data_IF_032719117464
#
_entry.id   IF_032719117464
#
_cell.length_a   1.000
_cell.length_b   1.000
_cell.length_c   1.000
_cell.angle_alpha   90.00
_cell.angle_beta   90.00
_cell.angle_gamma   90.00
#
_symmetry.space_group_name_H-M   'P 1'
#
loop_
_entity.id
_entity.type
_entity.pdbx_description
1 polymer ?
#
# COMPACT_ATOMS: atom_id res chain seq x y z
N UNK A 1 0.69 -16.59 -24.04
CA UNK A 1 -0.55 -15.46 -23.86
C UNK A 1 0.11 -14.43 -22.84
N UNK A 2 0.45 -13.86 -22.50
CA UNK A 2 0.45 -13.05 -21.56
C UNK A 2 0.00 -11.77 -21.73
N UNK A 3 -1.37 -11.73 -20.74
CA UNK A 3 -2.29 -10.86 -20.53
C UNK A 3 -1.87 -9.31 -19.73
N UNK A 4 -1.60 -8.72 -20.81
CA UNK A 4 -1.84 -7.26 -20.84
C UNK A 4 -2.35 -6.47 -19.88
N UNK A 5 -2.57 -6.53 -18.61
CA UNK A 5 -3.37 -5.82 -17.78
C UNK A 5 -2.13 -4.17 -17.31
N UNK A 6 -2.46 -3.57 -17.80
CA UNK A 6 -1.57 -2.24 -17.50
C UNK A 6 -0.22 -2.10 -17.46
N UNK A 7 0.49 -2.14 -18.56
CA UNK A 7 1.48 -0.93 -18.54
C UNK A 7 1.42 -0.05 -19.27
N UNK A 8 1.32 0.90 -18.73
CA UNK A 8 1.24 2.35 -19.80
C UNK A 8 2.48 3.13 -19.44
N UNK A 9 3.49 2.43 -19.72
CA UNK A 9 4.65 3.47 -20.45
C UNK A 9 4.11 4.15 -21.35
N UNK A 10 4.59 5.44 -21.22
CA UNK A 10 4.64 6.66 -22.02
C UNK A 10 4.71 6.55 -23.11
N UNK A 11 5.91 5.53 -23.63
CA UNK A 11 6.45 5.05 -25.24
C UNK A 11 5.12 4.15 -25.49
N UNK A 12 5.08 3.04 -24.76
CA UNK A 12 3.69 2.84 -25.42
C UNK A 12 2.48 3.20 -25.90
N UNK A 13 2.46 4.40 -25.30
CA UNK A 13 0.90 4.74 -25.48
C UNK A 13 1.11 5.99 -27.07
N UNK A 14 2.09 6.20 -27.05
CA UNK A 14 2.83 6.75 -28.50
C UNK A 14 3.05 6.28 -29.76
N UNK A 15 3.39 4.88 -29.59
CA UNK A 15 4.23 3.96 -30.23
C UNK A 15 3.95 2.56 -29.91
N UNK A 16 3.02 2.25 -30.00
CA UNK A 16 2.04 0.61 -29.49
C UNK A 16 3.14 -0.61 -29.75
N UNK A 17 3.66 -1.18 -28.90
CA UNK A 17 4.86 -2.14 -29.06
C UNK A 17 4.41 -3.48 -29.90
N UNK A 18 5.04 -3.71 -30.79
CA UNK A 18 4.35 -5.09 -31.54
C UNK A 18 5.33 -6.58 -30.67
N UNK A 19 6.38 -6.06 -30.29
CA UNK A 19 7.24 -7.02 -29.77
C UNK A 19 8.15 -6.57 -28.59
N UNK A 20 8.70 -7.18 -27.25
CA UNK A 20 9.79 -6.39 -26.80
C UNK A 20 10.20 -7.94 -26.27
N UNK A 21 11.63 -7.82 -26.00
CA UNK A 21 12.60 -8.67 -25.74
C UNK A 21 13.71 -8.36 -25.09
N UNK A 22 14.79 -9.11 -24.51
CA UNK A 22 16.00 -8.79 -24.39
C UNK A 22 16.93 -8.19 -24.88
N UNK A 23 16.90 -7.87 -26.33
CA UNK A 23 17.57 -7.04 -27.22
C UNK A 23 17.26 -5.96 -27.42
N UNK A 24 15.67 -5.69 -27.08
CA UNK A 24 15.04 -4.07 -28.00
C UNK A 24 13.23 -4.55 -27.49
N UNK A 25 13.03 -3.39 -28.25
CA UNK A 25 11.74 -3.43 -28.59
C UNK A 25 11.50 -3.06 -29.96
N UNK A 26 10.43 -3.34 -30.87
CA UNK A 26 9.81 -3.13 -31.53
C UNK A 26 8.37 -2.28 -32.27
N UNK A 27 8.01 -1.70 -32.85
CA UNK A 27 6.74 -1.07 -33.34
C UNK A 27 6.62 -0.96 -34.61
N UNK A 28 5.16 -1.10 -34.86
CA UNK A 28 4.88 -0.66 -36.32
C UNK A 28 4.24 0.88 -36.38
N UNK A 29 4.65 1.79 -37.33
CA UNK A 29 4.10 2.82 -36.82
C UNK A 29 3.85 3.72 -38.48
N UNK A 30 2.40 3.92 -38.73
CA UNK A 30 2.24 4.44 -40.13
C UNK A 30 3.16 3.34 -41.11
N UNK A 31 2.99 2.19 -41.34
CA UNK A 31 3.41 1.02 -42.19
C UNK A 31 4.90 0.99 -42.11
N UNK A 32 5.54 1.78 -41.03
CA UNK A 32 7.17 1.47 -41.02
C UNK A 32 7.39 0.99 -39.67
N UNK A 33 8.31 -0.29 -39.74
CA UNK A 33 8.55 -0.53 -38.65
C UNK A 33 10.00 -0.38 -38.13
N UNK A 34 9.94 0.16 -36.22
CA UNK A 34 10.82 1.24 -35.74
C UNK A 34 11.36 0.15 -34.53
N UNK A 35 12.35 -0.32 -34.73
CA UNK A 35 13.43 -0.92 -33.99
C UNK A 35 14.58 0.06 -33.11
N UNK A 36 14.22 -0.43 -31.62
CA UNK A 36 15.10 -0.28 -30.73
C UNK A 36 16.07 -1.02 -30.18
N UNK A 37 16.94 -1.11 -29.89
CA UNK A 37 18.05 -2.04 -29.29
C UNK A 37 18.73 -1.65 -28.26
N UNK A 38 18.75 -2.24 -26.73
CA UNK A 38 19.52 -2.10 -25.85
C UNK A 38 20.55 -1.81 -26.02
N UNK A 39 21.21 -0.61 -25.32
CA UNK A 39 22.60 -0.61 -26.06
C UNK A 39 23.40 -1.63 -24.59
N UNK A 40 22.42 -1.63 -23.47
CA UNK A 40 23.61 -2.87 -22.31
C UNK A 40 22.24 -3.64 -22.07
N UNK A 41 22.55 -4.83 -20.89
CA UNK A 41 21.77 -5.78 -21.11
C UNK A 41 20.99 -5.27 -20.17
N UNK A 42 19.46 -5.74 -20.34
CA UNK A 42 18.72 -5.44 -19.62
C UNK A 42 18.84 -5.81 -18.02
N UNK A 43 19.14 -4.78 -16.92
CA UNK A 43 19.47 -5.47 -15.64
C UNK A 43 17.98 -5.68 -15.45
N UNK A 44 17.99 -7.48 -14.92
CA UNK A 44 17.18 -8.07 -14.22
C UNK A 44 16.91 -7.32 -12.97
N UNK A 45 16.27 -6.80 -11.96
CA UNK A 45 15.94 -6.48 -10.93
C UNK A 45 15.35 -8.15 -10.45
N UNK A 46 15.78 -8.44 -9.15
CA UNK A 46 15.61 -9.79 -9.09
C UNK A 46 14.21 -9.52 -8.50
N UNK A 47 13.06 -10.06 -8.98
CA UNK A 47 11.81 -9.03 -8.00
C UNK A 47 11.23 -9.53 -7.22
N UNK A 48 12.38 -10.74 -6.89
CA UNK A 48 12.14 -11.44 -5.04
C UNK A 48 12.75 -10.88 -4.26
N UNK A 49 14.14 -10.17 -4.52
CA UNK A 49 14.52 -9.25 -3.58
C UNK A 49 13.49 -7.81 -3.84
N UNK A 50 13.32 -7.44 -4.26
CA UNK A 50 12.00 -6.16 -4.13
C UNK A 50 10.91 -7.05 -3.44
N UNK A 51 10.64 -8.11 -3.90
CA UNK A 51 9.23 -8.67 -2.93
C UNK A 51 9.57 -8.77 -1.23
N UNK A 52 10.89 -9.11 -0.95
CA UNK A 52 11.51 -9.18 0.26
C UNK A 52 11.41 -7.59 1.12
N UNK A 53 11.78 -7.11 0.40
CA UNK A 53 12.33 -5.43 0.78
C UNK A 53 11.01 -4.83 1.44
N UNK A 54 9.71 -5.28 0.17
CA UNK A 54 8.45 -4.70 0.41
C UNK A 54 7.85 -5.42 1.77
N UNK A 55 8.05 -6.59 2.06
CA UNK A 55 7.44 -7.75 3.38
C UNK A 55 8.41 -6.92 4.74
N UNK A 56 9.48 -6.78 4.48
CA UNK A 56 10.25 -6.12 5.61
C UNK A 56 9.75 -5.11 6.07
N UNK A 57 9.60 -4.35 4.98
CA UNK A 57 8.94 -2.84 5.54
C UNK A 57 7.53 -2.62 6.06
N UNK A 58 6.83 -3.50 5.70
CA UNK A 58 5.31 -3.83 5.70
C UNK A 58 5.54 -4.09 7.48
N UNK A 59 6.19 -5.51 7.80
CA UNK A 59 6.47 -6.29 8.69
C UNK A 59 6.66 -5.17 9.86
N UNK A 60 7.91 -4.17 9.57
CA UNK A 60 8.36 -3.64 10.66
C UNK A 60 7.00 -2.29 10.88
N UNK A 61 6.52 -1.94 9.96
CA UNK A 61 5.27 -0.85 9.91
C UNK A 61 4.40 -1.40 11.16
N UNK A 62 4.40 -2.76 10.67
CA UNK A 62 3.16 -3.49 11.86
C UNK A 62 3.29 -3.21 13.03
N UNK A 63 4.82 -3.77 13.45
CA UNK A 63 5.11 -3.86 14.86
C UNK A 63 4.94 -2.44 15.28
N UNK A 64 5.58 -1.30 14.91
CA UNK A 64 5.52 0.24 15.46
C UNK A 64 3.89 0.41 15.66
N UNK A 65 3.16 0.23 15.14
CA UNK A 65 1.83 0.53 15.13
C UNK A 65 1.35 -0.28 16.54
N UNK A 66 1.53 -1.40 16.58
CA UNK A 66 0.81 -2.74 17.42
C UNK A 66 1.75 -1.51 19.01
N UNK A 67 2.95 -1.35 19.25
CA UNK A 67 3.38 -0.90 20.19
C UNK A 67 3.13 0.13 20.61
N UNK A 68 3.08 1.29 19.78
CA UNK A 68 2.06 2.82 19.59
C UNK A 68 1.04 2.54 20.82
N UNK A 69 0.16 1.47 19.85
CA UNK A 69 -1.28 1.01 20.56
C UNK A 69 -1.50 0.64 22.01
N UNK A 70 -0.14 -0.20 22.36
CA UNK A 70 -0.13 -0.91 23.13
C UNK A 70 0.02 0.21 24.29
N UNK A 71 0.98 0.82 24.11
CA UNK A 71 1.65 2.04 25.17
C UNK A 71 0.37 3.11 25.29
N UNK A 72 -0.37 3.41 24.43
CA UNK A 72 -1.82 4.24 24.53
C UNK A 72 -2.69 3.66 25.20
N UNK A 73 -2.78 1.99 25.51
CA UNK A 73 -4.02 1.22 26.01
C UNK A 73 -3.71 1.52 27.99
N UNK A 74 -1.98 1.10 27.93
CA UNK A 74 -0.96 1.01 28.88
C UNK A 74 -1.37 2.93 29.52
N UNK A 75 -1.18 3.82 28.78
CA UNK A 75 -1.28 4.98 29.52
C UNK A 75 -2.70 5.60 30.17
N UNK A 76 -3.67 5.04 29.16
CA UNK A 76 -5.17 5.32 29.14
C UNK A 76 -5.74 4.44 30.60
N UNK A 77 -5.61 3.43 30.85
CA UNK A 77 -5.48 2.06 32.47
C UNK A 77 -5.19 3.24 33.81
N UNK A 78 -3.69 4.22 33.28
CA UNK A 78 -3.67 4.57 34.60
C UNK A 78 -3.86 6.29 34.54
N UNK A 79 -4.98 6.54 33.36
CA UNK A 79 -5.52 8.42 33.74
C UNK A 79 -6.60 8.54 35.21
N UNK A 80 -6.04 9.32 35.94
CA UNK A 80 -7.04 9.32 37.21
C UNK A 80 -7.87 9.84 37.33
N UNK A 81 -8.76 10.31 36.15
CA UNK A 81 -9.51 10.59 35.15
C UNK A 81 -11.00 9.25 35.21
N UNK A 82 -10.72 8.57 35.36
CA UNK A 82 -11.61 7.62 34.92
C UNK A 82 -11.79 7.04 36.49
N UNK A 83 -11.19 7.45 37.76
CA UNK A 83 -11.73 6.76 39.31
C UNK A 83 -12.35 8.14 39.72
N UNK A 84 -12.46 8.88 39.47
CA UNK A 84 -12.91 10.49 40.28
C UNK A 84 -14.33 10.11 39.85
N UNK A 85 -15.33 8.83 40.70
CA UNK A 85 -17.16 9.14 40.32
C UNK A 85 -17.31 10.15 41.61
N UNK A 86 -17.59 12.01 41.78
CA UNK A 86 -18.00 12.38 42.40
C UNK A 86 -19.26 12.35 42.05
N UNK A 87 -20.09 12.06 43.59
CA UNK A 87 -21.74 11.71 43.32
C UNK A 87 -22.13 13.43 43.81
N UNK A 88 -21.10 14.72 43.59
CA UNK A 88 -21.40 15.80 43.84
C UNK A 88 -21.65 16.88 42.39
N UNK A 89 -21.24 15.81 41.15
CA UNK A 89 -20.82 16.62 40.29
C UNK A 89 -22.01 15.76 39.30
N UNK A 90 -22.71 17.28 38.51
CA UNK A 90 -23.48 16.97 37.45
C UNK A 90 -23.08 15.54 36.25
N UNK A 91 -23.65 14.80 35.89
CA UNK A 91 -23.58 13.50 35.28
C UNK A 91 -23.11 14.36 33.95
N UNK A 92 -22.85 14.44 33.00
CA UNK A 92 -22.66 14.03 31.57
C UNK A 92 -22.67 12.90 30.70
N UNK A 93 -23.51 12.27 29.95
CA UNK A 93 -23.83 11.90 29.04
C UNK A 93 -23.95 11.58 27.26
N UNK A 94 -22.64 11.63 26.93
CA UNK A 94 -22.33 11.90 25.40
C UNK A 94 -22.73 10.24 24.90
N UNK A 95 -23.35 10.44 24.20
CA UNK A 95 -23.80 9.28 23.58
C UNK A 95 -23.81 9.27 21.77
N UNK A 96 -23.00 8.55 21.47
CA UNK A 96 -22.49 8.43 20.24
C UNK A 96 -23.49 7.29 19.20
N UNK A 97 -24.57 7.60 18.59
CA UNK A 97 -24.98 6.35 17.55
C UNK A 97 -24.39 6.21 16.79
N UNK A 98 -23.59 4.68 17.21
CA UNK A 98 -23.12 4.26 15.59
C UNK A 98 -23.70 4.10 14.74
N UNK A 99 -22.90 3.62 13.58
CA UNK A 99 -24.03 4.09 12.32
C UNK A 99 -23.80 2.53 11.94
N UNK A 100 -24.31 1.80 12.33
CA UNK A 100 -24.37 0.32 12.39
C UNK A 100 -24.29 -0.49 13.71
N UNK A 101 -25.26 -0.97 13.77
CA UNK A 101 -26.24 -2.20 14.68
C UNK A 101 -25.47 -2.63 16.01
N UNK A 102 -26.04 -2.23 17.16
CA UNK A 102 -26.50 -3.04 18.28
C UNK A 102 -25.45 -4.49 18.74
N UNK A 103 -24.76 -4.16 19.84
CA UNK A 103 -23.90 -5.26 20.87
C UNK A 103 -24.98 -5.61 21.52
N UNK A 104 -25.27 -7.26 21.08
CA UNK A 104 -26.29 -7.76 22.28
C UNK A 104 -25.49 -8.66 23.60
N UNK A 105 -26.09 -8.03 24.61
CA UNK A 105 -25.12 -8.46 25.74
C UNK A 105 -25.45 -10.38 26.24
#
# INVERSE_FOLDING_TARGET
MIDSEYDNSFINAIYPFTNINAKGFSATYKNQDINYIFITEPISRDINALIEMKQKHVDYLQLEIFNLVKTIKEKVKSLPCLTLVNPAWPKIAETDAPKMGYVEY
#
